data_IF_462302626365
#
_entry.id   IF_462302626365
#
_cell.length_a   1.000
_cell.length_b   1.000
_cell.length_c   1.000
_cell.angle_alpha   90.00
_cell.angle_beta   90.00
_cell.angle_gamma   90.00
#
_symmetry.space_group_name_H-M   'P 1'
#
loop_
_entity.id
_entity.type
_entity.pdbx_description
1 polymer ?
#
# COMPACT_ATOMS: atom_id res chain seq x y z
N UNK A 1 -10.18 7.94 4.26
CA UNK A 1 -8.72 7.53 3.99
C UNK A 1 -8.19 6.91 5.61
N UNK A 2 -7.91 7.84 6.46
CA UNK A 2 -6.82 7.67 7.52
C UNK A 2 -6.79 6.13 8.93
N UNK A 3 -8.20 5.97 8.43
CA UNK A 3 -8.97 4.48 9.07
C UNK A 3 -8.40 3.22 8.60
N UNK A 4 -8.44 3.64 7.40
CA UNK A 4 -7.92 2.48 6.62
C UNK A 4 -6.36 2.12 6.56
N UNK A 5 -6.00 3.37 6.64
CA UNK A 5 -3.98 3.69 6.43
C UNK A 5 -3.61 3.31 7.29
N UNK A 6 -4.24 3.43 9.12
CA UNK A 6 -3.56 2.96 10.38
C UNK A 6 -4.09 1.48 10.33
N UNK A 7 -5.24 0.76 9.62
CA UNK A 7 -5.58 -0.37 10.12
C UNK A 7 -4.24 -1.62 9.03
N UNK A 8 -4.01 -0.97 7.47
CA UNK A 8 -3.08 -1.25 6.53
C UNK A 8 -1.92 -1.07 7.12
N UNK A 9 -1.45 -0.57 8.07
CA UNK A 9 -0.22 -0.07 9.09
C UNK A 9 0.32 -1.13 9.62
N UNK A 10 -1.30 -1.52 10.90
CA UNK A 10 -1.31 -2.24 11.80
C UNK A 10 -1.41 -3.81 11.15
N UNK A 11 -1.93 -3.91 10.25
CA UNK A 11 -1.72 -5.59 9.41
C UNK A 11 -0.38 -5.30 9.26
N UNK A 12 0.22 -4.81 8.23
CA UNK A 12 1.64 -4.98 7.89
C UNK A 12 2.60 -5.05 8.75
N UNK A 13 2.06 -4.39 9.91
CA UNK A 13 3.18 -4.31 11.26
C UNK A 13 3.22 -6.18 12.01
N UNK A 14 1.98 -6.86 11.80
CA UNK A 14 1.80 -7.91 12.21
C UNK A 14 2.24 -8.92 11.70
N UNK A 15 1.62 -8.75 9.90
CA UNK A 15 2.88 -9.93 8.99
C UNK A 15 4.23 -9.88 9.14
N UNK A 16 4.92 -8.89 9.56
CA UNK A 16 6.35 -8.65 9.63
C UNK A 16 6.79 -9.51 10.75
N UNK A 17 5.67 -9.03 12.26
CA UNK A 17 6.84 -9.27 13.53
C UNK A 17 6.43 -10.84 13.30
N UNK A 18 5.16 -11.27 12.93
CA UNK A 18 4.30 -12.64 13.76
C UNK A 18 4.74 -13.91 12.46
N UNK A 19 5.58 -14.67 12.71
CA UNK A 19 6.20 -15.98 11.72
C UNK A 19 5.51 -16.97 11.98
N UNK A 20 3.68 -16.61 12.52
CA UNK A 20 2.52 -17.89 12.30
C UNK A 20 1.90 -17.37 11.34
N UNK A 21 1.36 -18.51 10.29
CA UNK A 21 1.12 -18.16 9.04
C UNK A 21 -0.29 -17.97 8.83
N UNK A 22 -0.94 -18.41 9.99
CA UNK A 22 -2.76 -17.88 10.12
C UNK A 22 -2.61 -16.37 10.61
N UNK A 23 -1.88 -15.76 11.75
CA UNK A 23 -2.00 -14.40 11.62
C UNK A 23 -1.31 -13.41 10.81
N UNK A 24 -0.43 -14.42 9.69
CA UNK A 24 -0.38 -13.37 8.56
C UNK A 24 -1.35 -13.41 7.72
N UNK A 25 -2.42 -14.65 7.40
CA UNK A 25 -3.50 -14.82 6.97
C UNK A 25 -4.59 -13.54 6.89
N UNK A 26 -5.12 -14.04 8.28
CA UNK A 26 -5.64 -12.63 8.91
C UNK A 26 -5.23 -11.45 8.62
N UNK A 27 -4.52 -10.95 8.82
CA UNK A 27 -3.56 -9.73 8.59
C UNK A 27 -3.28 -9.37 6.79
N UNK A 28 -3.18 -10.34 6.47
CA UNK A 28 -3.66 -10.15 4.77
C UNK A 28 -4.87 -9.76 4.53
N UNK A 29 -5.97 -10.49 4.83
CA UNK A 29 -7.41 -10.54 4.74
C UNK A 29 -7.64 -9.32 5.20
N UNK A 30 -7.24 -8.53 6.24
CA UNK A 30 -7.67 -7.13 6.63
C UNK A 30 -6.98 -6.18 6.06
N UNK A 31 -5.39 -6.43 5.56
CA UNK A 31 -5.11 -5.26 4.34
C UNK A 31 -5.26 -5.44 3.19
N UNK A 32 -5.90 -5.99 2.82
CA UNK A 32 -6.79 -6.69 1.49
C UNK A 32 -8.25 -5.65 1.42
N UNK A 33 -8.62 -6.14 2.80
CA UNK A 33 -10.45 -5.25 3.09
C UNK A 33 -10.06 -3.66 3.24
N UNK A 34 -8.95 -3.25 3.32
CA UNK A 34 -8.96 -1.85 4.09
C UNK A 34 -7.82 -1.11 2.71
N UNK A 35 -7.35 -1.96 1.46
CA UNK A 35 -6.95 -1.46 0.22
C UNK A 35 -7.66 -1.36 -0.26
N UNK A 36 -8.66 -2.27 0.15
CA UNK A 36 -10.16 -2.66 -0.84
C UNK A 36 -10.98 -1.60 -0.81
N UNK A 37 -11.08 -0.42 0.03
CA UNK A 37 -11.34 0.71 0.72
C UNK A 37 -11.07 1.75 0.52
N UNK A 38 -9.76 1.89 0.18
CA UNK A 38 -8.79 3.12 -0.19
C UNK A 38 -8.79 3.31 -1.25
N UNK A 39 -8.82 2.12 -2.55
CA UNK A 39 -8.84 2.51 -3.71
C UNK A 39 -10.21 3.59 -4.30
N UNK A 40 -11.18 2.70 -4.39
CA UNK A 40 -12.52 3.32 -4.40
C UNK A 40 -12.56 4.81 -3.99
N UNK A 41 -12.27 4.94 -2.44
CA UNK A 41 -12.09 6.30 -1.98
C UNK A 41 -11.62 7.10 -2.38
N UNK A 42 -10.28 6.45 -2.90
CA UNK A 42 -8.84 7.72 -3.97
C UNK A 42 -9.76 8.05 -5.02
N UNK A 43 -10.23 7.39 -5.42
CA UNK A 43 -10.99 7.68 -6.85
C UNK A 43 -12.26 8.73 -6.65
N UNK A 44 -12.85 8.17 -5.81
CA UNK A 44 -14.16 9.56 -5.01
C UNK A 44 -13.55 10.76 -4.61
N UNK A 45 -12.03 10.96 -4.06
CA UNK A 45 -11.62 11.78 -3.16
C UNK A 45 -11.16 12.56 -4.95
N UNK A 46 -10.19 11.93 -5.53
CA UNK A 46 -9.34 12.40 -6.75
C UNK A 46 -10.53 13.27 -7.66
N UNK A 47 -11.60 12.75 -8.04
CA UNK A 47 -12.82 12.84 -8.99
C UNK A 47 -13.37 14.56 -8.35
N UNK A 48 -13.66 14.48 -7.06
CA UNK A 48 -14.51 15.76 -6.01
C UNK A 48 -13.17 16.93 -6.14
N UNK A 49 -11.75 16.60 -5.76
CA UNK A 49 -11.07 17.71 -5.40
C UNK A 49 -10.30 17.98 -6.85
N UNK A 50 -9.98 17.54 -7.94
CA UNK A 50 -9.53 17.47 -9.66
C UNK A 50 -10.59 18.19 -10.21
N UNK A 51 -11.49 19.06 -10.33
CA UNK A 51 -12.25 19.27 -11.08
C UNK A 51 -12.24 19.56 -12.58
N UNK A 52 -12.74 18.97 -13.02
CA UNK A 52 -12.13 18.90 -14.66
C UNK A 52 -11.01 17.62 -15.04
N UNK A 53 -10.76 16.05 -14.18
CA UNK A 53 -9.79 15.73 -14.75
C UNK A 53 -9.76 14.63 -16.02
N UNK A 54 -11.08 14.31 -15.75
CA UNK A 54 -12.15 13.82 -16.60
C UNK A 54 -11.28 12.07 -16.53
N UNK A 55 -11.28 11.31 -18.04
CA UNK A 55 -10.43 10.31 -18.50
C UNK A 55 -9.04 10.31 -18.00
N UNK A 56 -8.06 11.40 -17.89
CA UNK A 56 -6.69 11.46 -18.07
C UNK A 56 -6.98 11.33 -16.55
N UNK A 57 -7.34 11.84 -15.86
CA UNK A 57 -7.17 11.35 -14.06
C UNK A 57 -7.42 10.21 -13.85
N UNK A 58 -8.11 9.61 -14.65
CA UNK A 58 -8.31 7.77 -14.51
C UNK A 58 -7.23 7.29 -14.87
N UNK A 59 -7.03 7.38 -16.00
CA UNK A 59 -6.21 6.93 -16.41
C UNK A 59 -4.52 6.94 -16.00
N UNK A 60 -3.95 8.20 -15.33
CA UNK A 60 -2.70 8.19 -14.38
C UNK A 60 -3.00 7.43 -13.69
N UNK A 61 -4.18 7.13 -12.42
CA UNK A 61 -4.39 6.46 -11.85
C UNK A 61 -4.37 5.26 -11.76
N UNK A 62 -4.51 4.88 -13.25
CA UNK A 62 -4.80 3.20 -13.52
C UNK A 62 -3.13 2.71 -14.27
N UNK A 63 -2.39 3.72 -14.35
CA UNK A 63 -0.94 3.54 -14.66
C UNK A 63 -0.45 3.64 -13.11
N UNK A 64 -0.64 4.27 -12.14
CA UNK A 64 -0.10 4.24 -10.87
C UNK A 64 -0.15 2.86 -10.26
N UNK A 65 -1.55 2.26 -10.99
CA UNK A 65 -1.78 0.90 -10.11
C UNK A 65 -0.73 -0.12 -10.91
N UNK A 66 -0.79 -0.14 -12.29
CA UNK A 66 0.18 -1.01 -12.79
C UNK A 66 1.50 -1.10 -12.63
N UNK A 67 2.19 0.17 -11.75
CA UNK A 67 3.44 0.27 -11.46
C UNK A 67 3.39 -0.03 -10.31
N UNK A 68 2.34 0.24 -9.47
CA UNK A 68 2.74 -0.38 -8.12
C UNK A 68 2.35 -1.91 -8.31
N UNK A 69 1.86 -2.49 -8.90
CA UNK A 69 1.71 -4.37 -9.11
C UNK A 69 2.78 -4.84 -9.67
N UNK A 70 3.09 -4.07 -10.41
CA UNK A 70 5.22 -4.93 -11.14
C UNK A 70 6.08 -4.57 -10.31
N UNK A 71 6.18 -3.37 -9.94
CA UNK A 71 7.15 -2.79 -8.91
C UNK A 71 7.41 -3.57 -7.91
N UNK A 72 5.96 -3.65 -6.52
CA UNK A 72 6.00 -4.32 -5.46
C UNK A 72 6.50 -5.88 -5.43
N UNK A 73 5.92 -6.65 -6.51
CA UNK A 73 6.34 -7.99 -6.18
C UNK A 73 7.87 -7.99 -7.20
N UNK A 74 8.18 -7.73 -8.07
CA UNK A 74 9.33 -7.51 -8.28
C UNK A 74 10.62 -6.83 -7.05
N UNK A 75 10.48 -5.75 -6.64
CA UNK A 75 11.42 -5.84 -5.19
C UNK A 75 11.12 -6.81 -4.25
N UNK A 76 10.27 -7.42 -3.98
CA UNK A 76 10.15 -7.83 -3.26
C UNK A 76 10.59 -9.73 -3.42
N UNK A 77 10.82 -9.98 -4.90
CA UNK A 77 11.18 -10.81 -5.16
C UNK A 77 12.52 -10.89 -5.49
N UNK A 78 13.36 -9.34 -6.28
CA UNK A 78 14.65 -9.57 -6.27
C UNK A 78 15.57 -9.08 -4.86
N UNK A 79 14.68 -9.02 -3.54
CA UNK A 79 15.57 -9.28 -2.46
C UNK A 79 15.17 -10.29 -1.79
N UNK A 80 14.31 -11.27 -2.15
CA UNK A 80 14.03 -12.87 -1.83
C UNK A 80 14.84 -13.59 -2.10
N UNK A 81 15.36 -13.39 -3.99
CA UNK A 81 16.27 -13.54 -4.37
C UNK A 81 17.65 -13.71 -4.05
N UNK A 82 18.07 -12.36 -3.77
CA UNK A 82 19.32 -11.96 -3.27
C UNK A 82 19.89 -12.66 -1.81
N UNK A 83 19.00 -12.80 -1.31
CA UNK A 83 18.66 -13.35 0.11
C UNK A 83 18.36 -15.19 -0.21
N UNK A 84 19.03 -15.75 -1.01
CA UNK A 84 19.14 -17.26 -1.23
C UNK A 84 17.99 -17.78 -0.85
N UNK A 85 16.30 -17.59 -1.53
CA UNK A 85 14.87 -17.88 -1.09
C UNK A 85 14.61 -17.28 -0.23
N UNK A 86 15.03 -17.07 1.24
CA UNK A 86 14.49 -16.45 2.13
C UNK A 86 13.48 -15.60 1.87
N UNK A 87 12.02 -16.38 1.93
CA UNK A 87 11.06 -15.30 1.97
C UNK A 87 10.25 -14.58 2.80
N UNK A 88 11.17 -14.81 4.03
CA UNK A 88 11.32 -14.18 4.90
C UNK A 88 11.56 -12.64 5.00
N UNK A 89 12.59 -12.51 4.10
CA UNK A 89 13.39 -10.93 4.19
C UNK A 89 12.57 -10.66 2.56
N UNK A 90 11.88 -11.27 1.86
CA UNK A 90 10.96 -10.60 0.71
C UNK A 90 10.37 -9.70 1.48
N UNK A 91 9.39 -10.44 2.74
CA UNK A 91 8.35 -9.57 3.33
C UNK A 91 8.97 -8.73 4.14
N UNK A 92 10.01 -8.89 4.76
CA UNK A 92 10.61 -7.64 5.13
C UNK A 92 11.00 -5.95 4.27
N UNK A 93 11.53 -6.94 2.84
CA UNK A 93 11.30 -5.77 1.64
C UNK A 93 10.00 -5.26 1.51
N UNK A 94 9.10 -6.10 1.41
CA UNK A 94 7.73 -5.48 1.82
C UNK A 94 6.56 -4.07 2.14
N UNK A 95 7.66 -3.89 3.86
CA UNK A 95 7.39 -3.51 4.39
C UNK A 95 7.70 -2.05 3.95
N UNK A 96 8.57 -2.07 3.02
CA UNK A 96 8.89 -0.50 2.61
C UNK A 96 7.84 0.08 1.76
N UNK A 97 6.81 -0.47 1.04
CA UNK A 97 5.42 -0.05 0.37
C UNK A 97 4.65 0.77 1.89
N UNK A 98 4.44 0.06 2.92
CA UNK A 98 3.01 0.86 3.70
C UNK A 98 4.04 1.33 4.20
N UNK A 99 5.30 1.86 4.49
CA UNK A 99 5.95 3.16 5.13
C UNK A 99 6.24 3.86 4.48
N UNK A 100 6.41 3.82 3.48
CA UNK A 100 6.36 5.11 2.44
C UNK A 100 5.21 5.50 2.30
N UNK A 101 4.30 4.68 1.94
CA UNK A 101 2.58 5.38 1.90
C UNK A 101 2.19 5.91 3.17
N UNK A 102 2.84 5.53 4.43
CA UNK A 102 2.65 6.24 5.38
C UNK A 102 2.80 7.44 5.80
N UNK A 103 4.12 7.66 5.18
CA UNK A 103 5.45 9.17 5.04
C UNK A 103 4.55 9.65 4.17
N UNK A 104 4.24 9.43 2.51
CA UNK A 104 3.04 10.27 1.66
C UNK A 104 2.10 10.67 2.66
N UNK A 105 1.45 9.84 3.01
CA UNK A 105 -0.20 10.44 3.86
C UNK A 105 0.58 11.54 4.99
N UNK A 106 1.34 11.31 6.32
CA UNK A 106 1.41 12.24 6.87
C UNK A 106 2.38 13.53 6.11
N UNK A 107 3.19 13.88 4.92
CA UNK A 107 3.97 14.57 4.51
C UNK A 107 1.88 15.75 3.86
N UNK A 108 1.07 14.78 3.27
CA UNK A 108 0.07 15.53 2.51
C UNK A 108 -1.16 16.12 3.45
N UNK A 109 -1.15 15.19 4.38
CA UNK A 109 -1.55 15.91 5.58
C UNK A 109 -1.15 16.91 6.07
N UNK A 110 0.04 17.25 6.06
CA UNK A 110 1.06 18.51 7.04
C UNK A 110 1.03 19.25 6.20
N UNK A 111 1.25 19.54 4.88
CA UNK A 111 0.71 20.17 3.83
C UNK A 111 -0.79 21.25 3.69
N UNK A 112 -1.85 20.49 4.69
CA UNK A 112 -2.65 20.91 4.69
C UNK A 112 -3.52 21.65 5.66
N UNK A 113 -2.63 21.91 6.87
CA UNK A 113 -2.77 22.11 7.85
C UNK A 113 -1.60 23.66 7.95
N UNK A 114 -1.02 23.85 6.91
CA UNK A 114 -0.29 25.23 6.09
C UNK A 114 -0.74 25.79 5.50
#
# INVERSE_FOLDING_TARGET
MTYSSILCVISYLCIAFVPVPMLSFVGCAVCGFSVGIMWPGTFSIASASIRGGGTAMFALLALAGDLGCSGGPTLAGFVSSSVGNNLKMGILAAIVFPVLLLMGIQICKKSQEN
#
